data_IF_253101801858
#
_entry.id   IF_253101801858
#
_cell.length_a   1.000
_cell.length_b   1.000
_cell.length_c   1.000
_cell.angle_alpha   90.00
_cell.angle_beta   90.00
_cell.angle_gamma   90.00
#
_symmetry.space_group_name_H-M   'P 1'
#
loop_
_entity.id
_entity.type
_entity.pdbx_description
1 polymer ?
#
# COMPACT_ATOMS: atom_id res chain seq x y z
N UNK A 1 1.08 -22.88 -16.18
CA UNK A 1 -0.02 -22.34 -16.23
C UNK A 1 -0.78 -20.90 -16.89
N UNK A 2 -1.25 -20.55 -18.10
CA UNK A 2 -1.14 -19.44 -17.97
C UNK A 2 -2.77 -18.74 -18.33
N UNK A 3 -3.17 -17.96 -17.41
CA UNK A 3 -4.79 -17.16 -17.24
C UNK A 3 -4.92 -15.96 -18.00
N UNK A 4 -6.34 -15.54 -17.98
CA UNK A 4 -6.22 -14.08 -18.68
C UNK A 4 -7.00 -13.31 -17.21
N UNK A 5 -7.83 -12.25 -17.35
CA UNK A 5 -8.85 -11.44 -16.59
C UNK A 5 -9.83 -12.24 -16.49
N UNK A 6 -10.07 -12.82 -17.43
CA UNK A 6 -11.49 -13.01 -17.62
C UNK A 6 -11.46 -14.67 -16.81
N UNK A 7 -10.35 -15.50 -16.98
CA UNK A 7 -10.26 -16.51 -15.87
C UNK A 7 -10.31 -16.46 -14.80
N UNK A 8 -9.05 -15.34 -14.32
CA UNK A 8 -9.37 -14.87 -12.40
C UNK A 8 -10.25 -14.87 -12.26
N UNK A 9 -11.34 -13.99 -12.79
CA UNK A 9 -12.67 -12.95 -12.10
C UNK A 9 -13.55 -14.63 -12.16
N UNK A 10 -13.66 -15.41 -13.02
CA UNK A 10 -14.48 -16.88 -13.01
C UNK A 10 -13.74 -18.30 -11.60
N UNK A 11 -12.43 -17.95 -11.51
CA UNK A 11 -11.57 -18.64 -10.23
C UNK A 11 -12.13 -17.65 -9.11
N UNK A 12 -12.47 -16.14 -9.52
CA UNK A 12 -12.38 -16.01 -7.83
C UNK A 12 -13.97 -15.91 -6.86
N UNK A 13 -14.90 -16.19 -8.12
CA UNK A 13 -16.37 -16.82 -7.97
C UNK A 13 -16.36 -17.88 -7.34
N UNK A 14 -15.38 -18.83 -8.39
CA UNK A 14 -15.22 -20.70 -7.96
C UNK A 14 -15.01 -20.87 -6.38
N UNK A 15 -13.96 -20.06 -6.21
CA UNK A 15 -13.06 -20.00 -4.96
C UNK A 15 -13.73 -19.13 -3.79
N UNK A 16 -14.53 -17.99 -3.84
CA UNK A 16 -14.99 -17.05 -2.73
C UNK A 16 -16.48 -18.15 -2.75
N UNK A 17 -16.97 -19.20 -3.40
CA UNK A 17 -17.81 -19.54 -3.06
C UNK A 17 -17.70 -20.85 -2.62
N UNK A 18 -16.74 -21.69 -2.41
CA UNK A 18 -16.13 -22.61 -1.75
C UNK A 18 -16.43 -23.96 -2.89
N UNK A 19 -16.78 -23.93 -4.32
CA UNK A 19 -16.73 -24.39 -5.46
C UNK A 19 -16.00 -25.60 -5.90
N UNK A 20 -14.42 -25.58 -5.50
CA UNK A 20 -13.81 -25.82 -5.48
C UNK A 20 -12.94 -26.99 -4.77
N UNK A 21 -13.67 -27.22 -3.23
CA UNK A 21 -13.63 -27.95 -1.98
C UNK A 21 -14.60 -28.56 -1.88
N UNK A 22 -14.65 -29.81 -1.07
CA UNK A 22 -15.79 -30.11 0.07
C UNK A 22 -15.96 -29.28 1.06
N UNK A 23 -16.86 -28.70 1.71
CA UNK A 23 -17.38 -27.83 2.85
C UNK A 23 -16.46 -28.00 3.96
N UNK A 24 -15.90 -29.05 4.21
CA UNK A 24 -14.90 -29.19 5.70
C UNK A 24 -13.61 -28.44 5.15
N UNK A 25 -12.98 -28.67 3.59
CA UNK A 25 -12.15 -27.75 3.49
C UNK A 25 -11.42 -26.85 3.30
N UNK A 26 -13.45 -26.36 2.42
CA UNK A 26 -13.66 -24.52 2.86
C UNK A 26 -13.75 -24.09 3.68
N UNK A 27 -14.18 -24.72 4.69
CA UNK A 27 -14.23 -24.24 6.38
C UNK A 27 -13.17 -23.62 6.74
N UNK A 28 -12.07 -24.98 6.43
CA UNK A 28 -10.98 -25.48 7.10
C UNK A 28 -10.10 -23.75 6.23
N UNK A 29 -10.60 -23.49 4.65
CA UNK A 29 -9.45 -22.79 4.03
C UNK A 29 -9.95 -21.47 4.07
N UNK A 30 -11.40 -20.77 4.89
CA UNK A 30 -11.72 -19.89 5.06
C UNK A 30 -11.23 -19.69 7.06
N UNK A 31 -10.85 -20.40 7.97
CA UNK A 31 -10.82 -19.93 9.13
C UNK A 31 -9.52 -19.11 9.00
N UNK A 32 -9.95 -17.78 8.66
CA UNK A 32 -8.79 -16.86 8.95
C UNK A 32 -8.37 -16.24 10.14
N UNK A 33 -6.69 -15.80 9.89
CA UNK A 33 -6.32 -15.11 11.06
C UNK A 33 -5.73 -14.31 10.66
N UNK A 34 -5.57 -12.85 12.07
CA UNK A 34 -5.32 -11.64 11.39
C UNK A 34 -3.57 -11.64 11.41
N UNK A 35 -3.00 -11.19 10.64
CA UNK A 35 -1.22 -11.42 10.44
C UNK A 35 -1.19 -9.38 9.88
N UNK A 36 0.05 -8.90 10.19
CA UNK A 36 0.70 -8.23 9.73
C UNK A 36 1.73 -8.23 8.87
N UNK A 37 1.54 -7.39 7.82
CA UNK A 37 3.01 -7.59 6.77
C UNK A 37 3.29 -5.97 5.62
N UNK A 38 4.58 -5.12 6.33
CA UNK A 38 4.70 -4.47 5.92
C UNK A 38 3.89 -2.98 7.15
N UNK A 39 3.71 -3.56 7.91
CA UNK A 39 2.91 -2.65 9.13
C UNK A 39 1.52 -2.46 8.62
N UNK A 40 0.52 -3.07 7.45
CA UNK A 40 -0.26 -3.68 7.20
C UNK A 40 -0.73 -4.68 7.73
N UNK A 41 -2.34 -4.52 8.75
CA UNK A 41 -2.96 -5.65 9.06
C UNK A 41 -3.68 -6.26 7.73
N UNK A 42 -3.81 -7.58 7.79
CA UNK A 42 -4.62 -8.48 7.00
C UNK A 42 -5.00 -9.43 7.41
N UNK A 43 -5.97 -10.23 7.02
CA UNK A 43 -7.17 -11.07 7.49
C UNK A 43 -6.64 -12.50 6.27
N UNK A 44 -5.96 -13.85 6.84
CA UNK A 44 -5.13 -14.88 5.79
C UNK A 44 -5.87 -16.37 6.10
N UNK A 45 -6.28 -16.87 5.87
CA UNK A 45 -6.36 -18.37 5.59
C UNK A 45 -5.42 -19.09 4.68
N UNK A 46 -5.81 -20.40 4.49
CA UNK A 46 -5.59 -21.09 3.47
C UNK A 46 -4.69 -20.91 1.99
N UNK A 47 -4.42 -19.78 1.67
CA UNK A 47 -3.92 -19.33 0.65
C UNK A 47 -5.06 -18.53 0.18
N UNK A 48 -6.34 -17.93 1.18
CA UNK A 48 -6.99 -17.17 0.55
C UNK A 48 -6.52 -15.48 1.68
N UNK A 49 -6.64 -14.75 1.38
CA UNK A 49 -7.16 -13.40 2.10
C UNK A 49 -8.30 -13.07 1.70
N UNK A 50 -8.64 -12.29 2.96
CA UNK A 50 -10.08 -11.43 3.44
C UNK A 50 -9.43 -9.64 3.75
N UNK A 51 -10.54 -9.22 2.85
CA UNK A 51 -9.83 -7.88 2.98
C UNK A 51 -11.20 -7.20 2.94
N UNK A 52 -11.62 -6.39 4.08
CA UNK A 52 -13.12 -6.48 4.46
C UNK A 52 -13.99 -7.41 4.28
N UNK A 53 -15.25 -7.32 3.37
CA UNK A 53 -16.19 -8.07 2.86
C UNK A 53 -16.10 -8.87 1.53
N UNK A 54 -14.30 -9.17 1.00
CA UNK A 54 -13.80 -9.30 -0.09
C UNK A 54 -13.02 -10.60 -0.01
N UNK A 55 -13.15 -11.78 -0.17
CA UNK A 55 -12.39 -13.13 -0.56
C UNK A 55 -11.51 -12.94 -1.46
N UNK A 56 -10.14 -13.53 -1.60
CA UNK A 56 -9.10 -13.57 -2.88
C UNK A 56 -7.50 -13.66 -2.27
N UNK A 57 -6.96 -13.13 -3.72
CA UNK A 57 -5.95 -13.29 -3.54
C UNK A 57 -4.77 -12.15 -4.46
N UNK A 58 -3.72 -12.15 -3.92
CA UNK A 58 -2.61 -10.79 -4.80
C UNK A 58 -1.62 -11.98 -5.24
N UNK A 59 -1.15 -11.37 -6.15
CA UNK A 59 0.19 -12.10 -7.21
C UNK A 59 1.27 -10.84 -7.39
N UNK A 60 2.40 -11.43 -7.40
CA UNK A 60 3.72 -10.66 -7.13
C UNK A 60 4.35 -11.02 -8.28
N UNK A 61 5.16 -10.79 -9.49
CA UNK A 61 6.01 -11.42 -9.73
C UNK A 61 7.36 -10.36 -10.77
N UNK A 62 8.18 -10.44 -10.47
CA UNK A 62 9.26 -9.28 -11.39
C UNK A 62 8.65 -8.87 -12.44
N UNK A 63 8.42 -7.90 -12.77
CA UNK A 63 7.25 -6.72 -13.98
C UNK A 63 5.78 -6.62 -13.57
N UNK A 64 5.11 -8.04 -12.84
CA UNK A 64 3.65 -7.96 -12.96
C UNK A 64 3.13 -7.96 -11.72
N UNK A 65 1.71 -7.28 -11.38
CA UNK A 65 1.04 -7.42 -9.72
C UNK A 65 -0.35 -8.28 -10.43
N UNK A 66 -0.75 -8.59 -9.87
CA UNK A 66 -2.21 -9.07 -10.00
C UNK A 66 -3.26 -8.74 -8.61
N UNK A 67 -4.48 -8.92 -8.51
CA UNK A 67 -4.96 -9.09 -7.76
C UNK A 67 -6.58 -9.91 -8.20
N UNK A 68 -6.91 -10.55 -7.87
CA UNK A 68 -8.47 -11.29 -7.81
C UNK A 68 -9.46 -11.47 -6.51
N UNK A 69 -10.14 -10.50 -6.20
CA UNK A 69 -11.20 -11.25 -5.24
C UNK A 69 -12.48 -11.09 -5.29
N UNK A 70 -13.30 -11.48 -4.66
CA UNK A 70 -14.54 -11.74 -4.66
C UNK A 70 -15.63 -11.35 -3.65
N UNK A 71 -16.64 -10.36 -4.17
CA UNK A 71 -17.45 -10.05 -2.50
C UNK A 71 -18.77 -10.83 -2.73
N UNK A 72 -19.23 -11.77 -1.60
CA UNK A 72 -19.95 -12.75 -1.90
C UNK A 72 -21.35 -12.44 -1.58
N UNK A 73 -21.34 -11.02 -1.17
CA UNK A 73 -22.76 -10.37 -0.43
C UNK A 73 -23.39 -10.15 -1.90
N UNK A 74 -22.82 -9.55 -3.12
CA UNK A 74 -23.18 -8.83 -4.28
C UNK A 74 -22.92 -10.02 -5.56
N UNK A 75 -21.95 -10.88 -5.55
CA UNK A 75 -21.44 -12.17 -6.14
C UNK A 75 -20.78 -11.31 -7.15
N UNK A 76 -20.01 -10.33 -6.36
CA UNK A 76 -19.02 -9.44 -8.02
C UNK A 76 -17.67 -10.32 -7.65
N UNK A 77 -17.05 -10.40 -8.75
CA UNK A 77 -15.87 -11.04 -9.42
C UNK A 77 -14.74 -9.48 -9.50
N UNK A 78 -13.84 -8.80 -8.84
CA UNK A 78 -13.00 -8.00 -9.79
C UNK A 78 -11.80 -8.65 -9.66
N UNK A 79 -11.15 -8.63 -10.94
CA UNK A 79 -9.92 -9.35 -11.05
C UNK A 79 -8.46 -7.99 -12.21
N UNK A 80 -7.37 -7.58 -11.61
CA UNK A 80 -6.66 -6.60 -12.17
C UNK A 80 -5.52 -7.25 -12.50
N UNK A 81 -4.66 -7.06 -13.16
CA UNK A 81 -3.05 -7.36 -14.06
C UNK A 81 -2.80 -5.94 -13.86
N UNK A 82 -1.49 -6.15 -13.93
CA UNK A 82 -0.82 -4.48 -14.18
C UNK A 82 0.54 -5.21 -14.42
N UNK A 83 0.94 -4.53 -15.43
CA UNK A 83 2.78 -5.19 -16.37
C UNK A 83 3.96 -3.92 -15.44
N UNK A 84 3.41 -4.33 -14.30
CA UNK A 84 4.58 -3.19 -13.15
C UNK A 84 4.49 -3.73 -11.60
N UNK A 85 5.54 -4.06 -12.13
CA UNK A 85 6.54 -4.43 -10.31
C UNK A 85 7.90 -4.29 -10.71
N UNK A 86 8.30 -2.96 -10.26
CA UNK A 86 10.16 -3.35 -10.41
C UNK A 86 10.59 -3.26 -9.43
N UNK A 87 11.87 -3.94 -9.87
CA UNK A 87 12.60 -3.94 -8.35
C UNK A 87 13.56 -3.14 -8.44
N UNK A 88 14.38 -2.26 -7.36
CA UNK A 88 13.62 -2.34 -5.94
C UNK A 88 12.42 -2.08 -6.39
N UNK A 89 11.57 -2.57 -5.74
CA UNK A 89 10.39 -2.91 -4.91
C UNK A 89 9.34 -1.31 -5.23
N UNK A 90 10.28 -0.05 -5.07
CA UNK A 90 9.83 0.98 -4.24
C UNK A 90 9.48 2.29 -5.76
N UNK A 91 9.49 1.61 -6.69
CA UNK A 91 9.51 2.67 -7.90
C UNK A 91 7.58 3.45 -7.59
N UNK A 92 7.35 2.79 -8.50
CA UNK A 92 5.78 3.28 -8.77
C UNK A 92 4.57 3.36 -8.25
N UNK A 93 4.74 2.68 -7.25
CA UNK A 93 3.69 2.27 -6.04
C UNK A 93 2.29 1.75 -6.83
N UNK A 94 1.83 2.52 -7.73
CA UNK A 94 0.66 2.26 -8.51
C UNK A 94 0.62 0.39 -8.89
N UNK A 95 0.23 -0.33 -7.81
CA UNK A 95 0.34 -1.58 -8.27
C UNK A 95 -1.24 -1.94 -8.78
N UNK A 96 -1.25 -3.51 -8.93
CA UNK A 96 -2.69 -4.05 -9.17
C UNK A 96 -3.69 -3.99 -7.44
N UNK A 97 -3.23 -3.97 -6.58
CA UNK A 97 -4.04 -4.10 -5.30
C UNK A 97 -4.08 -2.36 -4.97
N UNK A 98 -3.42 -1.12 -5.39
CA UNK A 98 -3.96 0.17 -5.45
C UNK A 98 -5.14 0.37 -5.66
N UNK A 99 -5.06 0.48 -7.45
CA UNK A 99 -5.93 0.22 -8.15
C UNK A 99 -7.11 -0.45 -7.62
N UNK A 100 -7.29 -1.72 -7.59
CA UNK A 100 -8.32 -2.80 -6.99
C UNK A 100 -9.02 -1.78 -6.19
N UNK A 101 -8.20 -1.36 -5.13
CA UNK A 101 -8.80 -0.94 -3.79
C UNK A 101 -9.94 0.40 -4.27
N UNK A 102 -9.18 1.52 -4.68
CA UNK A 102 -9.92 2.79 -5.45
C UNK A 102 -11.09 2.11 -5.80
N UNK A 103 -11.00 1.08 -7.50
CA UNK A 103 -11.95 0.39 -8.06
C UNK A 103 -13.76 -0.23 -7.14
N UNK A 104 -13.23 -0.55 -5.87
CA UNK A 104 -14.24 -1.24 -5.28
C UNK A 104 -14.95 -0.03 -4.59
N UNK A 105 -13.65 0.67 -3.49
CA UNK A 105 -14.21 1.57 -3.06
C UNK A 105 -15.28 2.75 -3.43
N UNK A 106 -15.22 2.90 -5.29
CA UNK A 106 -15.79 4.16 -5.61
C UNK A 106 -17.35 3.06 -5.84
N UNK A 107 -16.88 1.92 -6.50
CA UNK A 107 -18.25 0.39 -7.19
C UNK A 107 -18.72 0.30 -5.90
N UNK A 108 -18.57 0.10 -4.67
CA UNK A 108 -19.19 -0.67 -3.79
C UNK A 108 -18.49 -0.16 -2.49
N UNK A 109 -19.13 0.96 -2.26
CA UNK A 109 -18.55 1.99 -1.04
C UNK A 109 -19.18 0.91 0.00
N UNK A 110 -18.10 0.76 1.42
CA UNK A 110 -18.57 0.38 3.08
C UNK A 110 -18.03 -1.58 2.67
N UNK A 111 -17.46 -2.02 1.64
CA UNK A 111 -16.94 -3.27 1.50
C UNK A 111 -15.63 -3.72 2.04
N UNK A 112 -14.43 -2.51 1.80
CA UNK A 112 -13.50 -2.68 2.30
C UNK A 112 -12.99 -2.41 3.81
N UNK A 113 -13.75 -1.11 4.04
CA UNK A 113 -13.78 -1.06 5.74
C UNK A 113 -15.10 -1.13 5.87
N UNK A 114 -15.38 -1.45 7.26
CA UNK A 114 -16.78 -1.05 8.03
C UNK A 114 -16.92 0.23 7.33
N UNK A 115 -18.13 1.00 7.23
CA UNK A 115 -18.61 2.39 6.89
C UNK A 115 -18.41 2.67 8.38
N UNK A 116 -17.30 3.78 8.66
CA UNK A 116 -16.84 4.33 9.68
C UNK A 116 -17.75 5.33 9.56
N UNK A 117 -19.02 5.59 10.17
CA UNK A 117 -19.95 6.59 10.47
C UNK A 117 -18.97 8.09 10.70
N UNK A 118 -17.87 8.24 10.47
CA UNK A 118 -17.07 9.50 10.66
C UNK A 118 -17.18 10.27 9.56
N UNK A 119 -17.58 11.01 9.82
CA UNK A 119 -17.83 12.35 9.20
C UNK A 119 -16.39 12.52 8.04
N UNK A 120 -16.88 12.66 7.11
CA UNK A 120 -15.33 13.02 5.84
C UNK A 120 -15.30 14.42 6.43
N UNK A 121 -13.81 13.59 6.92
CA UNK A 121 -13.06 14.75 7.46
C UNK A 121 -12.41 15.88 6.29
N UNK A 122 -12.78 16.60 6.10
CA UNK A 122 -11.97 17.24 4.77
C UNK A 122 -10.64 17.56 4.33
N UNK A 123 -10.04 17.30 3.35
CA UNK A 123 -8.45 16.70 3.23
C UNK A 123 -8.04 17.98 3.77
N UNK A 124 -6.48 17.60 4.19
CA UNK A 124 -5.39 18.87 4.08
C UNK A 124 -5.33 19.47 2.64
N UNK A 125 -4.85 20.78 2.94
CA UNK A 125 -4.72 21.08 1.21
C UNK A 125 -3.89 20.92 0.94
N UNK A 126 -3.48 20.46 0.02
CA UNK A 126 -2.45 19.68 -0.68
C UNK A 126 -0.86 20.65 -0.59
N UNK A 127 0.29 20.29 -0.43
CA UNK A 127 1.55 21.00 -0.58
C UNK A 127 2.28 21.34 -2.04
N UNK A 128 2.72 22.55 -2.08
CA UNK A 128 3.25 22.77 -3.18
C UNK A 128 4.44 21.96 -3.40
N UNK A 129 4.70 21.44 -4.88
CA UNK A 129 6.04 20.53 -4.93
C UNK A 129 7.26 20.47 -4.04
N UNK A 130 7.87 22.00 -4.58
CA UNK A 130 8.58 22.13 -3.95
C UNK A 130 9.00 22.34 -2.76
N UNK A 131 7.79 23.25 -2.15
CA UNK A 131 8.10 22.78 -0.09
C UNK A 131 8.13 21.49 -0.05
N UNK A 132 6.99 20.08 -0.40
CA UNK A 132 7.16 19.10 -0.63
C UNK A 132 8.22 18.71 -0.34
N UNK A 133 9.15 18.80 -1.60
CA UNK A 133 10.38 18.74 -1.61
C UNK A 133 11.45 18.94 -0.43
N UNK A 134 11.88 20.21 -0.19
CA UNK A 134 12.28 20.90 1.20
C UNK A 134 11.80 19.84 2.31
N UNK A 135 10.93 19.70 2.56
CA UNK A 135 10.67 18.93 3.42
C UNK A 135 11.04 17.17 3.45
N UNK A 136 11.03 17.09 2.42
CA UNK A 136 11.16 15.24 2.52
C UNK A 136 12.78 14.83 2.51
N UNK A 137 12.95 16.00 1.78
CA UNK A 137 14.81 16.00 1.94
C UNK A 137 15.39 16.38 3.25
N UNK A 138 14.77 16.99 4.35
CA UNK A 138 14.88 17.78 5.37
C UNK A 138 14.65 16.35 6.23
N UNK A 139 13.67 15.42 5.79
CA UNK A 139 13.05 14.52 6.94
C UNK A 139 14.20 13.50 6.56
N UNK A 140 14.58 13.17 5.31
CA UNK A 140 15.55 11.87 4.96
C UNK A 140 16.86 12.33 5.02
N UNK A 141 17.26 13.36 5.85
CA UNK A 141 18.44 13.86 6.09
C UNK A 141 19.09 13.12 7.82
N UNK A 142 19.92 12.06 7.41
CA UNK A 142 19.58 11.25 9.32
C UNK A 142 20.57 12.43 10.08
N UNK A 143 21.14 14.05 9.78
CA UNK A 143 21.33 15.50 10.60
C UNK A 143 20.21 15.70 11.10
N UNK A 144 18.91 15.50 10.53
CA UNK A 144 17.91 16.49 10.83
C UNK A 144 17.61 15.54 12.41
N UNK A 145 17.47 15.92 13.55
CA UNK A 145 16.97 15.94 14.47
C UNK A 145 15.23 15.72 14.34
N UNK A 146 14.88 14.25 15.15
CA UNK A 146 13.39 13.69 15.07
C UNK A 146 11.96 15.22 15.30
N UNK A 147 12.53 15.81 16.19
CA UNK A 147 11.71 17.28 16.60
C UNK A 147 12.02 17.91 15.63
N UNK A 148 12.42 18.08 14.48
CA UNK A 148 13.00 18.96 13.30
C UNK A 148 12.07 18.44 12.40
N UNK A 149 11.93 17.56 12.23
CA UNK A 149 11.09 16.29 10.83
C UNK A 149 10.30 17.07 11.04
N UNK A 150 9.47 17.79 9.87
CA UNK A 150 7.81 18.19 9.79
C UNK A 150 6.93 17.50 8.69
N UNK A 151 7.46 16.20 8.60
CA UNK A 151 6.85 15.15 8.36
C UNK A 151 6.50 14.19 9.27
N UNK A 152 5.93 13.11 8.92
CA UNK A 152 5.67 12.21 10.29
C UNK A 152 5.38 10.60 8.75
N UNK A 153 5.49 9.59 9.55
CA UNK A 153 5.04 8.29 9.09
C UNK A 153 3.62 8.08 9.74
N UNK A 154 2.98 7.86 9.38
CA UNK A 154 1.30 7.26 9.59
C UNK A 154 1.74 6.08 10.72
N UNK A 155 0.85 5.90 11.77
CA UNK A 155 0.95 4.77 12.57
C UNK A 155 2.11 4.14 13.55
N UNK A 156 3.22 5.65 13.51
CA UNK A 156 4.64 5.13 13.93
C UNK A 156 4.74 4.03 15.53
N UNK A 157 3.28 4.19 16.14
CA UNK A 157 3.43 4.10 17.86
C UNK A 157 4.27 2.52 18.08
N UNK A 158 4.20 1.57 17.07
CA UNK A 158 5.00 0.14 17.34
C UNK A 158 7.07 0.58 16.99
N UNK A 159 7.12 1.86 16.25
CA UNK A 159 8.70 2.16 16.09
C UNK A 159 8.99 3.31 15.56
N UNK A 160 8.82 4.75 16.86
CA UNK A 160 9.16 5.86 16.86
C UNK A 160 10.48 6.32 15.83
N UNK A 161 11.03 4.99 15.71
CA UNK A 161 12.64 5.27 14.87
C UNK A 161 12.08 4.83 13.13
N UNK A 162 11.06 4.56 13.11
CA UNK A 162 11.15 3.85 11.62
C UNK A 162 12.08 5.17 10.34
N UNK A 163 11.14 6.42 11.13
CA UNK A 163 11.48 7.52 10.21
C UNK A 163 13.49 7.40 10.06
N UNK A 164 13.62 7.85 11.10
CA UNK A 164 15.23 7.34 11.32
C UNK A 164 16.36 6.18 10.59
N UNK A 165 15.41 5.22 10.71
CA UNK A 165 15.81 3.99 9.95
C UNK A 165 16.11 4.83 8.15
N UNK A 166 14.32 4.75 7.79
CA UNK A 166 14.45 5.05 6.18
C UNK A 166 15.58 6.19 5.62
N UNK A 167 15.86 7.26 6.71
CA UNK A 167 16.70 8.22 6.35
C UNK A 167 18.35 7.78 6.57
N UNK A 168 18.52 6.57 6.91
CA UNK A 168 19.80 6.24 7.24
C UNK A 168 20.30 5.12 6.32
N UNK A 169 19.06 4.63 5.35
CA UNK A 169 18.87 3.97 4.55
C UNK A 169 19.14 4.45 3.36
N UNK A 170 18.41 6.12 2.80
CA UNK A 170 18.43 6.93 1.91
C UNK A 170 20.24 7.70 1.63
N UNK A 171 20.40 7.30 3.03
CA UNK A 171 21.60 8.28 3.65
C UNK A 171 23.41 7.29 3.02
N UNK A 172 22.95 6.12 3.58
CA UNK A 172 23.77 4.84 2.81
C UNK A 172 23.89 5.00 1.29
N UNK A 173 23.01 4.93 0.56
CA UNK A 173 23.08 4.57 -0.87
C UNK A 173 23.20 6.42 -1.68
N UNK A 174 22.79 7.07 -0.85
CA UNK A 174 23.19 8.67 -1.13
C UNK A 174 22.23 9.46 -1.89
N UNK A 175 20.72 8.69 -1.72
CA UNK A 175 19.46 8.34 -2.23
C UNK A 175 19.09 10.47 -1.83
N UNK A 176 18.32 11.19 -3.03
CA UNK A 176 18.06 12.69 -2.46
C UNK A 176 16.74 12.38 -3.37
N UNK A 177 15.87 13.00 -2.89
CA UNK A 177 14.38 12.90 -3.68
C UNK A 177 13.86 14.46 -4.14
N UNK A 178 13.42 14.65 -5.42
CA UNK A 178 12.68 15.61 -5.93
C UNK A 178 10.89 15.37 -6.30
N UNK A 179 10.38 16.02 -5.75
CA UNK A 179 9.01 15.89 -5.64
C UNK A 179 8.38 16.80 -7.34
N UNK A 180 8.01 16.10 -8.33
CA UNK A 180 7.39 16.21 -9.29
C UNK A 180 6.00 17.27 -9.41
N UNK A 181 5.01 16.44 -8.52
CA UNK A 181 3.66 16.49 -8.66
C UNK A 181 2.87 15.84 -7.40
N UNK A 182 2.23 16.63 -7.10
CA UNK A 182 1.52 16.22 -5.74
C UNK A 182 0.28 15.56 -6.45
N UNK A 183 -0.74 14.81 -6.13
CA UNK A 183 -2.03 14.57 -6.77
C UNK A 183 -3.04 13.77 -5.34
N UNK A 184 -4.12 14.52 -5.33
CA UNK A 184 -4.97 14.00 -4.96
C UNK A 184 -5.92 12.65 -5.41
N UNK A 185 -5.93 11.98 -4.50
CA UNK A 185 -6.32 10.78 -5.36
C UNK A 185 -7.71 10.12 -4.61
N UNK A 186 -7.73 10.38 -3.43
CA UNK A 186 -9.51 9.99 -2.67
C UNK A 186 -9.92 10.65 -0.85
N UNK A 187 -10.98 10.16 -0.54
CA UNK A 187 -10.47 10.91 0.98
C UNK A 187 -9.35 10.20 1.68
N UNK A 188 -8.76 11.35 2.56
CA UNK A 188 -7.58 11.14 3.49
C UNK A 188 -6.21 10.76 2.33
N UNK A 189 -6.20 10.50 1.08
CA UNK A 189 -5.21 9.98 0.40
C UNK A 189 -4.51 10.88 -0.53
N UNK A 190 -3.49 10.97 -0.49
CA UNK A 190 -2.49 11.74 -2.43
C UNK A 190 -1.36 11.21 -2.56
N UNK A 191 -0.83 11.57 -3.21
CA UNK A 191 0.32 10.81 -3.90
C UNK A 191 1.20 11.73 -4.68
N UNK A 192 2.25 11.99 -3.87
CA UNK A 192 3.86 12.33 -4.58
C UNK A 192 4.36 11.64 -5.49
N UNK A 193 4.34 12.11 -6.47
CA UNK A 193 5.42 11.34 -7.53
C UNK A 193 6.64 12.71 -7.90
N UNK A 194 7.52 11.62 -7.51
CA UNK A 194 8.97 12.06 -7.10
C UNK A 194 9.98 11.48 -8.50
N UNK A 195 11.54 12.02 -8.01
CA UNK A 195 12.69 11.65 -9.14
C UNK A 195 13.39 11.92 -7.44
N UNK A 196 14.10 10.26 -7.88
CA UNK A 196 15.46 10.23 -7.28
C UNK A 196 16.86 10.45 -7.78
N UNK A 197 17.86 10.85 -7.28
CA UNK A 197 19.53 11.02 -8.04
C UNK A 197 19.88 9.49 -7.91
N UNK A 198 21.29 9.95 -8.51
CA UNK A 198 21.78 8.29 -8.61
C UNK A 198 21.99 7.78 -7.14
N UNK A 199 22.57 6.55 -6.75
CA UNK A 199 22.95 5.56 -7.54
C UNK A 199 22.30 5.03 -8.61
N UNK A 200 20.84 5.18 -8.58
CA UNK A 200 19.98 4.71 -9.32
C UNK A 200 19.35 5.60 -10.69
N UNK A 201 20.34 6.59 -11.22
CA UNK A 201 19.86 8.02 -11.72
C UNK A 201 18.31 8.20 -11.79
N UNK A 202 17.80 9.34 -12.77
CA UNK A 202 16.59 9.93 -12.50
C UNK A 202 15.41 9.14 -12.48
N UNK A 203 15.14 8.60 -10.97
CA UNK A 203 14.61 7.35 -11.29
C UNK A 203 12.84 7.85 -10.57
N UNK A 204 11.61 7.22 -11.15
CA UNK A 204 10.79 7.97 -10.73
C UNK A 204 9.81 7.19 -9.72
N UNK A 205 9.40 7.55 -8.45
CA UNK A 205 9.43 6.58 -7.73
C UNK A 205 7.79 7.33 -6.75
N UNK A 206 6.89 7.13 -6.45
CA UNK A 206 5.58 7.36 -5.66
C UNK A 206 5.79 7.20 -4.11
N UNK A 207 5.33 8.49 -3.67
CA UNK A 207 5.49 8.02 -2.50
C UNK A 207 3.92 8.47 -1.53
N UNK A 208 2.99 7.22 -1.00
CA UNK A 208 1.80 7.53 -0.61
C UNK A 208 1.56 8.34 0.85
N UNK A 209 0.55 8.91 0.70
CA UNK A 209 0.31 10.11 2.01
C UNK A 209 -0.89 9.75 2.46
N UNK A 210 -1.66 9.42 3.59
CA UNK A 210 -2.91 9.48 4.42
C UNK A 210 -2.72 10.54 5.37
N UNK A 211 -4.06 11.27 5.29
CA UNK A 211 -4.42 12.42 6.22
C UNK A 211 -4.63 12.06 7.15
N UNK A 212 -3.77 12.40 8.28
CA UNK A 212 -3.89 11.79 9.74
C UNK A 212 -4.29 12.97 10.79
N UNK A 213 -4.92 13.35 11.59
CA UNK A 213 -4.90 14.63 12.38
C UNK A 213 -5.01 15.79 11.91
N UNK A 214 -5.22 16.23 10.39
CA UNK A 214 -5.36 17.62 9.54
C UNK A 214 -3.95 17.33 8.49
N UNK A 215 -3.46 16.31 8.82
CA UNK A 215 -1.68 16.57 8.15
C UNK A 215 -1.65 15.71 7.30
N UNK A 216 -0.83 15.43 6.18
CA UNK A 216 -0.45 14.80 4.85
C UNK A 216 0.72 13.82 6.24
N UNK A 217 0.74 12.65 6.10
CA UNK A 217 1.57 11.80 6.55
C UNK A 217 2.19 10.96 5.97
N UNK A 218 3.51 10.10 5.83
CA UNK A 218 3.88 8.84 4.73
C UNK A 218 3.21 7.77 5.62
N UNK A 219 2.58 7.13 4.20
CA UNK A 219 2.22 5.58 4.35
C UNK A 219 3.57 4.58 5.16
N UNK A 220 3.10 3.83 6.19
CA UNK A 220 3.78 2.74 6.98
C UNK A 220 4.29 1.85 6.08
N UNK A 221 3.68 1.71 5.21
CA UNK A 221 3.69 0.51 4.46
C UNK A 221 5.06 0.55 3.06
N UNK A 222 4.64 2.34 2.53
CA UNK A 222 5.57 2.76 2.18
C UNK A 222 7.46 2.76 2.70
N UNK A 223 7.25 3.37 3.98
CA UNK A 223 8.20 3.35 4.64
C UNK A 223 9.15 1.82 5.15
N UNK A 224 8.11 1.31 5.57
CA UNK A 224 8.53 -0.54 5.73
C UNK A 224 9.46 -0.88 4.63
N UNK A 225 8.59 -0.85 3.07
CA UNK A 225 9.11 -1.24 1.76
C UNK A 225 10.07 -0.57 1.52
N UNK A 226 10.78 0.67 2.45
CA UNK A 226 12.35 1.64 1.83
C UNK A 226 13.45 0.87 2.88
N UNK A 227 12.84 -0.05 3.81
CA UNK A 227 13.70 -0.44 4.92
C UNK A 227 14.24 -1.98 4.38
N UNK A 228 13.15 -2.76 3.88
CA UNK A 228 12.59 -3.98 3.91
C UNK A 228 14.31 -5.01 3.27
N UNK A 229 14.66 -6.12 4.26
CA UNK A 229 16.02 -6.55 3.85
C UNK A 229 17.55 -5.82 4.02
N UNK A 230 16.91 -4.32 4.92
CA UNK A 230 18.15 -3.56 5.27
C UNK A 230 18.12 -3.33 6.46
N UNK A 231 16.99 -3.09 7.08
CA UNK A 231 16.93 -2.87 8.81
C UNK A 231 15.84 -3.23 9.56
N UNK A 232 15.60 -4.31 10.42
CA UNK A 232 14.24 -4.40 11.50
C UNK A 232 13.61 -3.15 11.82
N UNK A 233 12.66 -3.63 11.79
CA UNK A 233 11.70 -2.54 12.45
C UNK A 233 9.99 -3.10 13.14
N UNK A 234 9.75 -2.61 14.42
CA UNK A 234 8.73 -3.21 14.70
C UNK A 234 7.62 -2.98 13.99
N UNK A 235 7.54 -1.78 13.59
CA UNK A 235 6.41 -1.25 12.55
C UNK A 235 6.10 -1.67 11.52
N UNK A 236 7.37 -2.81 10.69
CA UNK A 236 7.15 -3.40 9.77
C UNK A 236 6.80 -4.73 9.78
N UNK A 237 7.20 -5.46 11.08
CA UNK A 237 6.89 -6.86 11.68
C UNK A 237 5.44 -7.55 11.38
#
# INVERSE_FOLDING_TARGET
MVSSVTDLASYAQSLGRGRLLRPESFEAQTSFVEGTSFGSTFEYGLGLMRAGSWLGHTGSVLGYTAITMYLPERRVSVAITVNQNTFPVRRLYVDANLIWADIVDELYPGTLSAPDETETVPNPPLPESADLTARLRAALDPATPAAGRQLRIADTDADPELFAKVAQVYASYKIAVTVDKVTEIGPARMLATTQTTPPYGNTPMVIPFYAVDGTWQISTEWACQQIFDEVESLACA
#
